data_IF_305098880955
#
_entry.id   IF_305098880955
#
_cell.length_a   1.000
_cell.length_b   1.000
_cell.length_c   1.000
_cell.angle_alpha   90.00
_cell.angle_beta   90.00
_cell.angle_gamma   90.00
#
_symmetry.space_group_name_H-M   'P 1'
#
loop_
_entity.id
_entity.type
_entity.pdbx_description
1 polymer ?
#
# COMPACT_ATOMS: atom_id res chain seq x y z
N UNK A 1 -34.00 7.30 -53.20
CA UNK A 1 -33.00 6.80 -52.38
C UNK A 1 -31.25 7.58 -51.81
N UNK A 2 -31.23 8.29 -52.79
CA UNK A 2 -29.69 8.97 -52.38
C UNK A 2 -30.01 9.81 -51.05
N UNK A 3 -31.09 10.87 -51.28
CA UNK A 3 -31.11 11.81 -50.68
C UNK A 3 -31.14 11.17 -49.25
N UNK A 4 -31.93 10.42 -48.63
CA UNK A 4 -32.01 9.74 -47.48
C UNK A 4 -30.84 8.68 -47.13
N UNK A 5 -30.07 8.40 -47.81
CA UNK A 5 -28.88 7.42 -47.59
C UNK A 5 -27.43 8.76 -46.89
N UNK A 6 -27.74 10.65 -47.57
CA UNK A 6 -27.05 11.22 -47.47
C UNK A 6 -27.89 11.82 -45.87
N UNK A 7 -28.86 11.88 -45.62
CA UNK A 7 -29.92 12.49 -44.54
C UNK A 7 -28.76 11.77 -43.48
N UNK A 8 -29.34 10.32 -43.34
CA UNK A 8 -28.83 9.36 -42.06
C UNK A 8 -27.27 9.34 -42.22
N UNK A 9 -26.30 9.61 -42.84
CA UNK A 9 -24.57 9.77 -42.68
C UNK A 9 -24.29 10.92 -42.21
N UNK A 10 -25.60 11.99 -42.76
CA UNK A 10 -25.10 13.32 -41.63
C UNK A 10 -25.64 13.46 -40.58
N UNK A 11 -26.72 12.77 -39.93
CA UNK A 11 -27.22 12.41 -38.87
C UNK A 11 -26.89 12.08 -37.80
N UNK A 12 -26.05 10.77 -38.38
CA UNK A 12 -24.92 9.87 -37.65
C UNK A 12 -23.80 10.77 -37.15
N UNK A 13 -23.10 11.27 -38.21
CA UNK A 13 -21.82 12.21 -37.99
C UNK A 13 -22.25 12.77 -36.50
N UNK A 14 -23.42 13.79 -36.81
CA UNK A 14 -23.52 14.81 -36.17
C UNK A 14 -23.89 14.27 -34.40
N UNK A 15 -24.73 13.10 -34.34
CA UNK A 15 -24.59 12.64 -33.31
C UNK A 15 -23.47 11.73 -32.76
N UNK A 16 -22.34 11.29 -33.18
CA UNK A 16 -21.16 10.71 -33.21
C UNK A 16 -20.28 12.35 -32.77
N UNK A 17 -20.32 13.01 -33.40
CA UNK A 17 -19.94 14.36 -32.79
C UNK A 17 -20.67 15.29 -31.10
N UNK A 18 -21.57 15.28 -30.98
CA UNK A 18 -22.31 15.54 -30.05
C UNK A 18 -21.84 14.16 -28.59
N UNK A 19 -22.05 12.55 -28.95
CA UNK A 19 -21.65 12.53 -27.90
C UNK A 19 -19.76 12.13 -27.36
N UNK A 20 -19.22 12.78 -28.55
CA UNK A 20 -17.90 12.82 -27.89
C UNK A 20 -17.20 14.00 -27.58
N UNK A 21 -17.93 15.18 -27.56
CA UNK A 21 -17.90 16.53 -26.99
C UNK A 21 -18.75 16.08 -25.80
N UNK A 22 -19.13 15.94 -25.68
CA UNK A 22 -20.08 15.20 -23.86
C UNK A 22 -19.06 14.51 -23.32
N UNK A 23 -18.29 13.12 -23.54
CA UNK A 23 -17.30 12.75 -23.27
C UNK A 23 -16.70 13.21 -22.83
N UNK A 24 -15.82 14.06 -23.39
CA UNK A 24 -14.69 15.32 -23.23
C UNK A 24 -15.09 16.17 -22.50
N UNK A 25 -16.29 16.73 -22.04
CA UNK A 25 -16.75 17.62 -20.94
C UNK A 25 -16.69 16.80 -19.71
N UNK A 26 -17.42 15.40 -19.53
CA UNK A 26 -17.04 14.77 -18.82
C UNK A 26 -16.05 14.16 -18.08
N UNK A 27 -15.07 14.03 -19.29
CA UNK A 27 -13.25 13.49 -18.63
C UNK A 27 -12.93 15.02 -18.23
N UNK A 28 -12.70 16.11 -19.06
CA UNK A 28 -12.37 17.18 -18.59
C UNK A 28 -12.81 17.89 -17.03
N UNK A 29 -13.88 17.72 -16.48
CA UNK A 29 -14.45 17.57 -15.05
C UNK A 29 -13.98 16.67 -14.16
N UNK A 30 -13.63 15.51 -14.77
CA UNK A 30 -12.64 14.73 -13.66
C UNK A 30 -11.04 14.88 -13.47
N UNK A 31 -10.68 15.79 -14.34
CA UNK A 31 -9.65 16.07 -14.64
C UNK A 31 -9.06 16.98 -13.80
N UNK A 32 -9.53 17.97 -13.44
CA UNK A 32 -9.09 19.15 -12.08
C UNK A 32 -8.77 18.17 -10.40
N UNK A 33 -7.58 17.44 -10.82
CA UNK A 33 -7.15 17.22 -9.64
C UNK A 33 -6.24 18.43 -8.52
N UNK A 34 -6.14 19.13 -7.87
CA UNK A 34 -6.03 20.42 -7.20
C UNK A 34 -4.27 19.21 -6.93
N UNK A 35 -3.29 20.21 -6.82
CA UNK A 35 -1.42 20.14 -7.08
C UNK A 35 -1.65 19.59 -5.50
N UNK A 36 -0.67 18.64 -5.43
CA UNK A 36 -0.38 18.16 -4.16
C UNK A 36 0.02 19.29 -3.65
N UNK A 37 -0.75 19.11 -1.92
CA UNK A 37 -0.63 20.56 -1.58
C UNK A 37 0.68 19.86 -0.21
N UNK A 38 1.70 20.24 -0.87
CA UNK A 38 3.28 20.27 -0.31
C UNK A 38 2.72 21.08 1.40
N UNK A 39 2.89 20.67 2.20
CA UNK A 39 2.28 20.69 3.71
C UNK A 39 3.82 21.84 4.13
N UNK A 40 3.50 23.16 3.50
CA UNK A 40 4.34 23.91 4.19
C UNK A 40 4.37 23.89 5.55
N UNK A 41 5.59 23.47 6.26
CA UNK A 41 5.84 22.96 7.70
C UNK A 41 6.49 24.84 8.46
N UNK A 42 5.22 25.91 8.68
CA UNK A 42 5.60 26.80 9.48
C UNK A 42 6.00 26.74 10.78
N UNK A 43 6.89 26.20 11.46
CA UNK A 43 7.58 26.20 12.25
C UNK A 43 8.38 27.24 12.72
N UNK A 44 7.78 28.36 13.19
CA UNK A 44 8.73 29.46 14.25
C UNK A 44 9.86 28.93 15.27
N UNK A 45 10.92 29.58 15.05
CA UNK A 45 12.09 29.30 15.63
C UNK A 45 12.12 28.98 17.28
N UNK A 46 11.97 27.98 17.39
CA UNK A 46 12.53 27.15 18.89
C UNK A 46 13.79 26.99 18.72
N UNK A 47 14.51 26.92 19.34
CA UNK A 47 16.04 26.39 19.53
C UNK A 47 16.19 24.71 19.09
N UNK A 48 17.17 24.92 18.01
CA UNK A 48 17.48 23.70 17.38
C UNK A 48 18.37 22.71 17.95
N UNK A 49 18.15 22.07 18.81
CA UNK A 49 18.68 20.59 18.93
C UNK A 49 18.82 19.91 18.01
N UNK A 50 20.12 19.89 16.73
CA UNK A 50 20.63 19.44 15.73
C UNK A 50 20.15 18.05 16.03
N UNK A 51 18.50 17.43 15.80
CA UNK A 51 18.15 16.44 15.36
C UNK A 51 19.08 16.14 14.33
N UNK A 52 20.37 15.26 14.72
CA UNK A 52 20.86 14.34 13.53
C UNK A 52 19.99 13.59 12.30
N UNK A 53 20.38 14.09 11.68
CA UNK A 53 19.12 13.42 10.44
C UNK A 53 19.16 12.18 10.29
N UNK A 54 18.49 11.33 10.99
CA UNK A 54 17.84 9.99 10.77
C UNK A 54 17.57 9.26 9.52
N UNK A 55 19.20 9.16 8.87
CA UNK A 55 19.41 8.21 7.31
C UNK A 55 18.48 7.35 7.70
N UNK A 56 17.88 7.68 6.20
CA UNK A 56 17.07 5.79 6.12
C UNK A 56 18.11 5.12 5.02
N UNK A 57 18.22 4.47 5.91
CA UNK A 57 19.19 2.99 5.22
C UNK A 57 19.24 1.79 5.79
N UNK A 58 18.45 1.08 5.69
CA UNK A 58 18.32 -0.20 5.86
C UNK A 58 18.80 -1.14 5.85
N UNK A 59 20.03 -2.09 6.42
CA UNK A 59 20.91 -3.23 5.99
C UNK A 59 20.01 -4.19 4.75
N UNK A 60 21.02 -4.10 4.04
CA UNK A 60 20.92 -5.43 3.11
C UNK A 60 20.42 -6.22 3.73
N UNK A 61 19.19 -7.51 3.05
CA UNK A 61 19.39 -9.13 3.58
C UNK A 61 20.89 -9.74 3.21
N UNK A 62 21.58 -9.78 2.88
CA UNK A 62 22.92 -10.39 2.33
C UNK A 62 23.96 -9.70 3.35
N UNK A 63 23.36 -9.11 4.09
CA UNK A 63 24.62 -8.45 5.31
C UNK A 63 23.84 -9.11 7.00
N UNK A 64 23.27 -9.83 7.13
CA UNK A 64 22.78 -10.35 8.40
C UNK A 64 23.78 -10.99 8.84
N UNK A 65 23.68 -10.67 10.27
CA UNK A 65 24.58 -11.68 10.89
C UNK A 65 24.57 -13.08 10.34
N UNK A 66 25.59 -14.20 10.33
CA UNK A 66 25.20 -15.39 9.60
C UNK A 66 24.67 -16.39 10.66
N UNK A 67 24.76 -16.24 12.07
CA UNK A 67 23.56 -17.13 13.22
C UNK A 67 22.02 -16.91 12.87
N UNK A 68 21.72 -15.74 11.79
CA UNK A 68 20.25 -15.50 11.38
C UNK A 68 19.94 -15.28 9.99
N UNK A 69 21.48 -15.35 9.03
CA UNK A 69 21.04 -15.09 7.88
C UNK A 69 20.18 -15.82 6.86
N UNK A 70 19.95 -16.79 7.29
CA UNK A 70 19.11 -18.14 6.36
C UNK A 70 17.53 -17.72 6.71
N UNK A 71 17.46 -17.42 7.98
CA UNK A 71 15.99 -16.95 8.47
C UNK A 71 15.72 -15.38 7.77
N UNK A 72 16.45 -14.72 7.99
CA UNK A 72 16.10 -13.10 7.11
C UNK A 72 16.51 -13.45 5.27
N UNK A 73 17.04 -13.87 4.67
CA UNK A 73 16.54 -14.38 3.69
C UNK A 73 15.94 -15.60 3.13
N UNK A 74 15.28 -16.15 3.68
CA UNK A 74 13.96 -16.89 3.66
C UNK A 74 13.00 -16.07 3.55
N UNK A 75 12.83 -14.91 4.87
CA UNK A 75 11.73 -13.73 5.15
C UNK A 75 11.91 -12.86 3.96
N UNK A 76 12.68 -12.37 3.27
CA UNK A 76 12.90 -11.77 2.22
C UNK A 76 12.36 -12.21 0.84
N UNK A 77 12.47 -13.60 0.54
CA UNK A 77 12.21 -14.39 -0.16
C UNK A 77 10.88 -14.71 -0.15
N UNK A 78 10.11 -14.77 0.68
CA UNK A 78 9.03 -14.83 0.99
C UNK A 78 8.05 -13.68 0.46
N UNK A 79 8.60 -12.38 0.83
CA UNK A 79 8.32 -10.69 0.61
C UNK A 79 8.18 -10.85 -0.94
N UNK A 80 9.31 -11.08 -1.46
CA UNK A 80 9.71 -10.84 -3.36
C UNK A 80 8.58 -11.68 -3.86
N UNK A 81 8.52 -12.94 -3.25
CA UNK A 81 8.36 -13.92 -4.21
C UNK A 81 7.29 -14.91 -3.60
N UNK A 82 6.50 -14.74 -2.84
CA UNK A 82 5.09 -15.33 -2.11
C UNK A 82 4.80 -16.44 -2.44
N UNK A 83 4.50 -16.18 -3.16
CA UNK A 83 3.86 -17.24 -4.72
C UNK A 83 4.73 -18.42 -4.76
N UNK A 84 5.99 -18.23 -4.82
CA UNK A 84 6.77 -19.26 -5.14
C UNK A 84 6.92 -19.73 -3.30
N UNK A 85 7.00 -19.24 -2.49
CA UNK A 85 7.75 -19.39 -1.04
C UNK A 85 6.59 -19.96 -0.07
N UNK A 86 5.37 -19.25 -0.37
CA UNK A 86 4.32 -19.57 0.67
C UNK A 86 3.40 -19.75 0.44
N UNK A 87 2.64 -20.23 -0.98
CA UNK A 87 1.80 -20.70 -1.61
C UNK A 87 0.32 -20.94 -1.11
N UNK A 88 1.24 -21.98 -0.19
CA UNK A 88 -0.58 -23.05 0.29
C UNK A 88 -1.02 -21.83 1.88
N UNK A 89 -0.23 -20.46 1.99
CA UNK A 89 -0.79 -19.01 2.36
C UNK A 89 -1.12 -18.44 1.82
N UNK A 90 -1.47 -18.19 0.87
CA UNK A 90 -2.01 -17.28 0.16
C UNK A 90 -3.63 -17.54 -0.83
N UNK A 91 -3.90 -16.95 -0.86
CA UNK A 91 -5.63 -17.44 -1.42
C UNK A 91 -5.50 -16.64 -2.76
N UNK A 92 -4.74 -15.82 -3.09
CA UNK A 92 -4.37 -15.01 -4.39
C UNK A 92 -3.08 -15.17 -5.31
N UNK A 93 -3.04 -14.08 -5.84
CA UNK A 93 -2.19 -14.30 -7.09
C UNK A 93 -1.06 -13.28 -6.37
N UNK A 94 -1.16 -12.85 -5.80
CA UNK A 94 -0.20 -11.31 -5.28
C UNK A 94 1.31 -11.62 -4.71
N UNK A 95 2.03 -11.05 -4.95
CA UNK A 95 3.60 -10.61 -3.85
C UNK A 95 3.15 -9.80 -3.00
N UNK A 96 4.01 -9.76 -1.60
CA UNK A 96 3.64 -8.77 -0.40
C UNK A 96 4.90 -7.20 -1.51
N UNK A 97 5.87 -8.15 -1.96
CA UNK A 97 6.36 -6.69 -3.16
C UNK A 97 5.70 -5.96 -3.67
N UNK A 98 3.96 -6.39 -4.10
CA UNK A 98 3.42 -5.81 -5.29
C UNK A 98 3.02 -4.11 -4.31
N UNK A 99 2.86 -4.30 -2.91
CA UNK A 99 2.27 -3.21 -2.48
C UNK A 99 3.59 -2.47 -1.50
N UNK A 100 4.70 -3.59 -0.81
CA UNK A 100 5.59 -3.41 0.08
C UNK A 100 6.87 -3.63 -0.76
N UNK A 101 7.20 -2.05 -1.57
CA UNK A 101 8.21 -2.47 -2.61
C UNK A 101 9.40 -2.60 -2.22
N UNK A 102 10.69 -3.51 -2.53
CA UNK A 102 11.89 -4.04 -2.50
C UNK A 102 11.96 -4.45 -0.79
N UNK A 103 10.87 -5.51 -0.70
CA UNK A 103 10.59 -6.01 0.31
C UNK A 103 10.08 -5.07 1.92
N UNK A 104 9.59 -4.16 1.15
CA UNK A 104 9.06 -3.03 2.23
C UNK A 104 10.33 -2.31 2.53
N UNK A 105 11.79 -2.32 2.02
CA UNK A 105 12.30 -1.50 2.34
C UNK A 105 12.72 -0.17 1.43
N UNK A 106 12.01 0.01 1.01
CA UNK A 106 12.23 1.42 0.19
C UNK A 106 11.32 2.74 1.09
N UNK A 107 11.91 3.65 0.73
CA UNK A 107 11.05 5.33 1.71
C UNK A 107 9.91 5.64 0.79
N UNK A 108 9.12 5.94 1.48
CA UNK A 108 8.10 6.76 0.74
C UNK A 108 7.15 5.55 0.51
N UNK A 109 7.27 4.48 0.76
CA UNK A 109 5.98 3.38 0.29
C UNK A 109 5.70 2.81 1.63
N UNK A 110 4.80 1.61 1.67
CA UNK A 110 4.16 1.36 2.82
C UNK A 110 5.87 0.31 3.30
N UNK A 111 6.42 0.88 3.79
CA UNK A 111 7.58 0.47 4.49
C UNK A 111 7.58 -0.77 5.60
N UNK A 112 8.39 -1.56 5.90
CA UNK A 112 8.30 -2.38 6.70
C UNK A 112 9.85 -2.49 7.78
N UNK A 113 10.39 -1.25 7.37
CA UNK A 113 11.46 -0.68 8.30
C UNK A 113 11.13 -0.17 9.83
N UNK A 114 11.67 -0.58 10.93
CA UNK A 114 11.24 0.06 12.21
C UNK A 114 9.55 -0.35 12.61
N UNK A 115 8.89 -1.77 12.02
CA UNK A 115 7.44 -2.08 12.10
C UNK A 115 8.14 -3.31 13.31
N UNK A 116 9.39 -3.76 13.62
CA UNK A 116 9.89 -4.17 14.38
C UNK A 116 9.41 -3.53 15.98
N UNK A 117 9.94 -2.29 16.04
CA UNK A 117 9.80 -1.50 17.28
C UNK A 117 8.58 -0.87 17.39
N UNK A 118 7.64 -0.28 16.57
CA UNK A 118 6.13 -0.22 16.95
C UNK A 118 5.85 -0.90 17.64
N UNK A 119 5.69 -2.28 17.66
CA UNK A 119 5.08 -3.34 18.38
C UNK A 119 5.73 -4.14 19.25
N UNK A 120 4.66 -4.02 20.23
CA UNK A 120 3.05 -4.14 20.05
C UNK A 120 2.27 -3.24 20.41
N UNK A 121 1.11 -2.91 19.28
CA UNK A 121 0.86 -1.85 19.70
C UNK A 121 -1.18 -2.10 20.01
N UNK A 122 -1.68 -1.30 20.34
CA UNK A 122 -3.22 -1.21 20.45
C UNK A 122 -3.72 -1.06 19.19
N UNK A 123 -4.81 -1.85 18.96
CA UNK A 123 -5.96 -1.33 17.88
C UNK A 123 -7.36 -1.46 17.97
N UNK A 124 -8.21 -0.49 17.71
CA UNK A 124 -9.60 0.42 18.01
C UNK A 124 -9.84 -0.52 17.53
N UNK A 125 -9.66 -0.86 15.85
CA UNK A 125 -10.51 -2.02 14.99
C UNK A 125 -10.95 -2.84 15.78
N UNK A 126 -9.93 -4.00 16.38
CA UNK A 126 -10.59 -5.39 16.77
C UNK A 126 -10.17 -5.29 17.99
N UNK A 127 -10.06 -3.73 18.88
CA UNK A 127 -10.33 -3.99 20.41
C UNK A 127 -9.10 -4.18 21.94
N UNK A 128 -8.18 -4.73 20.45
CA UNK A 128 -7.04 -5.79 21.10
C UNK A 128 -5.62 -5.00 20.77
N UNK A 129 -4.41 -5.70 21.96
CA UNK A 129 -3.09 -5.48 21.41
C UNK A 129 -2.57 -6.28 20.19
N UNK A 130 -2.23 -5.93 19.26
CA UNK A 130 -1.53 -6.83 18.66
C UNK A 130 -0.12 -6.92 18.56
N UNK A 131 0.36 -8.13 18.01
CA UNK A 131 1.69 -8.46 18.37
C UNK A 131 2.23 -8.56 17.17
N UNK A 132 3.55 -8.04 16.52
CA UNK A 132 4.40 -8.78 15.62
C UNK A 132 4.37 -10.11 15.14
N UNK A 133 3.78 -11.49 16.05
CA UNK A 133 4.62 -12.73 15.73
C UNK A 133 3.57 -12.91 14.76
N UNK A 134 4.27 -13.22 13.41
CA UNK A 134 3.40 -13.57 12.05
C UNK A 134 2.85 -14.50 11.71
N UNK A 135 2.65 -16.04 13.27
CA UNK A 135 2.12 -17.24 13.62
C UNK A 135 1.19 -17.56 14.58
N UNK A 136 1.27 -16.28 15.84
CA UNK A 136 0.03 -16.31 16.66
C UNK A 136 -1.06 -15.82 16.74
N UNK A 137 -1.59 -14.54 15.88
CA UNK A 137 -2.71 -13.93 15.24
C UNK A 137 -3.94 -14.28 14.80
N UNK A 138 -3.19 -15.78 13.90
CA UNK A 138 -4.13 -16.54 13.24
C UNK A 138 -4.97 -17.46 14.28
N UNK A 139 -4.28 -17.69 15.69
CA UNK A 139 -4.69 -18.23 16.68
C UNK A 139 -5.80 -17.51 17.25
N UNK A 140 -5.42 -16.26 17.83
CA UNK A 140 -6.16 -15.39 18.19
C UNK A 140 -7.32 -15.03 17.26
N UNK A 141 -7.39 -14.92 16.02
CA UNK A 141 -8.33 -14.10 15.06
C UNK A 141 -9.42 -15.31 14.74
N UNK A 142 -9.03 -16.69 14.95
CA UNK A 142 -10.30 -17.74 14.83
C UNK A 142 -11.01 -18.19 16.21
N UNK A 143 -11.60 -17.06 16.90
CA UNK A 143 -12.91 -17.43 17.82
C UNK A 143 -12.12 -18.84 18.82
N UNK A 144 -11.51 -17.84 20.21
CA UNK A 144 -12.11 -18.39 21.57
C UNK A 144 -10.74 -17.87 22.43
N UNK A 145 -11.60 -16.81 23.37
CA UNK A 145 -10.95 -16.45 24.27
C UNK A 145 -11.83 -16.64 25.51
N UNK A 146 -11.75 -17.99 25.90
CA UNK A 146 -12.36 -18.60 27.28
C UNK A 146 -11.83 -17.36 28.08
N UNK A 147 -12.33 -16.77 29.06
CA UNK A 147 -12.03 -16.06 30.45
C UNK A 147 -10.94 -14.91 30.66
N UNK A 148 -11.54 -14.17 30.13
CA UNK A 148 -11.16 -12.59 30.44
C UNK A 148 -12.66 -11.90 30.94
N UNK A 149 -12.29 -11.59 32.25
CA UNK A 149 -13.44 -10.42 32.73
C UNK A 149 -13.34 -9.34 32.37
N UNK A 150 -14.90 -8.56 32.10
CA UNK A 150 -14.95 -7.31 31.65
C UNK A 150 -14.24 -6.22 32.54
N UNK A 151 -13.31 -5.36 32.46
CA UNK A 151 -12.87 -4.20 32.98
C UNK A 151 -12.85 -3.31 32.00
#
# INVERSE_FOLDING_TARGET
MRTHRLSLSLALTLVLVLVATGFYWLFSSMGNFPAPRVMENNQAPGEAVRASQVVFDPPRPEDAPESIRDGVMLGYHILMDTQTYAKEYVGNTLNCRNCHFNAGRERNTLSLVGVAVTYPKYRERRKCMSSKRLGQELVFANGDIPGRPRV
#
